data_IF_904420171229
#
_entry.id   IF_904420171229
#
_cell.length_a   1.000
_cell.length_b   1.000
_cell.length_c   1.000
_cell.angle_alpha   90.00
_cell.angle_beta   90.00
_cell.angle_gamma   90.00
#
_symmetry.space_group_name_H-M   'P 1'
#
loop_
_entity.id
_entity.type
_entity.pdbx_description
1 polymer ?
#
# COMPACT_ATOMS: atom_id res chain seq x y z
N UNK A 1 66.25 17.48 63.34
CA UNK A 1 66.14 16.97 61.99
C UNK A 1 64.39 16.78 61.40
N UNK A 2 64.94 17.07 60.51
CA UNK A 2 63.31 16.78 59.30
C UNK A 2 62.49 15.73 58.76
N UNK A 3 61.26 15.75 59.17
CA UNK A 3 60.32 14.40 58.74
C UNK A 3 60.29 15.14 57.68
N UNK A 4 59.55 13.77 56.34
CA UNK A 4 59.07 14.47 54.92
C UNK A 4 57.57 13.41 55.25
N UNK A 5 56.76 14.43 54.62
CA UNK A 5 55.42 14.12 54.82
C UNK A 5 55.55 14.00 53.29
N UNK A 6 55.25 12.93 52.29
CA UNK A 6 54.88 12.95 50.76
C UNK A 6 53.28 12.63 50.96
N UNK A 7 52.63 13.75 50.69
CA UNK A 7 51.09 13.16 50.33
C UNK A 7 50.73 12.45 48.96
N UNK A 8 49.72 11.83 48.44
CA UNK A 8 49.58 10.97 47.83
C UNK A 8 48.97 11.91 46.42
N UNK A 9 49.26 12.16 45.43
CA UNK A 9 48.68 13.02 44.32
C UNK A 9 47.20 12.42 44.01
N UNK A 10 46.40 13.23 44.18
CA UNK A 10 45.22 13.00 43.27
C UNK A 10 44.95 13.71 41.90
N UNK A 11 45.14 12.72 41.05
CA UNK A 11 44.51 12.91 39.37
C UNK A 11 45.05 12.19 38.61
N UNK A 12 44.84 10.78 38.46
CA UNK A 12 44.43 10.21 37.00
C UNK A 12 43.68 10.57 36.33
N UNK A 13 43.94 11.99 35.41
CA UNK A 13 43.19 12.21 34.35
C UNK A 13 42.72 11.23 33.47
N UNK A 14 41.64 10.36 33.08
CA UNK A 14 41.78 10.24 32.03
C UNK A 14 42.56 10.59 30.59
N UNK A 15 43.02 9.92 29.89
CA UNK A 15 44.48 9.89 29.16
C UNK A 15 43.62 10.40 28.27
N UNK A 16 43.37 11.84 27.44
CA UNK A 16 43.15 12.83 26.53
C UNK A 16 43.20 12.20 25.30
N UNK A 17 43.50 10.74 25.02
CA UNK A 17 43.97 10.42 23.65
C UNK A 17 42.76 10.59 22.57
N UNK A 18 42.56 11.24 21.22
CA UNK A 18 41.34 11.12 20.72
C UNK A 18 41.33 9.81 20.09
N UNK A 19 40.07 9.33 20.33
CA UNK A 19 40.06 8.35 19.53
C UNK A 19 40.29 7.90 18.39
N UNK A 20 41.02 6.51 17.84
CA UNK A 20 41.33 6.31 16.56
C UNK A 20 40.50 6.55 15.41
N UNK A 21 41.11 6.69 14.01
CA UNK A 21 39.85 6.85 12.77
C UNK A 21 39.62 5.62 12.85
N UNK A 22 40.07 4.65 13.34
CA UNK A 22 38.98 3.42 13.29
C UNK A 22 38.07 2.69 14.20
N UNK A 23 38.21 3.75 15.32
CA UNK A 23 37.56 3.68 16.15
C UNK A 23 36.02 5.10 16.25
N UNK A 24 36.05 5.89 15.77
CA UNK A 24 35.45 6.95 14.79
C UNK A 24 34.59 6.18 13.66
N UNK A 25 35.40 5.12 12.72
CA UNK A 25 34.40 4.73 11.97
C UNK A 25 33.52 3.55 12.22
N UNK A 26 34.15 2.61 13.20
CA UNK A 26 33.10 1.87 13.66
C UNK A 26 31.81 2.51 14.62
N UNK A 27 31.87 3.67 15.29
CA UNK A 27 31.33 4.46 16.21
C UNK A 27 30.03 5.03 14.94
N UNK A 28 30.67 5.54 13.84
CA UNK A 28 29.74 5.78 12.73
C UNK A 28 28.97 4.78 11.74
N UNK A 29 29.67 3.91 11.95
CA UNK A 29 28.70 2.61 11.06
C UNK A 29 27.64 1.76 12.08
N UNK A 30 28.28 1.70 13.43
CA UNK A 30 27.30 1.86 14.29
C UNK A 30 25.62 2.42 14.29
N UNK A 31 25.99 3.93 14.77
CA UNK A 31 24.79 4.53 14.77
C UNK A 31 24.06 5.01 13.31
N UNK A 32 24.54 4.78 12.18
CA UNK A 32 24.31 4.77 11.07
C UNK A 32 22.99 3.11 10.67
N UNK A 33 23.75 2.41 11.50
CA UNK A 33 23.05 1.01 11.32
C UNK A 33 21.44 1.31 12.41
N UNK A 34 21.85 1.89 13.40
CA UNK A 34 20.78 1.95 14.90
C UNK A 34 19.82 2.90 14.11
N UNK A 35 20.84 4.11 13.43
CA UNK A 35 19.48 4.70 12.87
C UNK A 35 18.25 4.42 11.78
N UNK A 36 19.08 3.26 10.69
CA UNK A 36 18.40 2.59 9.82
C UNK A 36 17.47 1.69 10.55
N UNK A 37 17.84 0.59 11.30
CA UNK A 37 16.78 0.26 12.44
C UNK A 37 15.71 0.54 13.20
N UNK A 38 15.96 1.89 13.64
CA UNK A 38 14.77 3.21 14.25
C UNK A 38 13.78 3.28 12.76
N UNK A 39 14.47 3.65 12.07
CA UNK A 39 13.26 4.50 10.93
C UNK A 39 12.57 2.88 10.26
N UNK A 40 12.88 1.99 10.18
CA UNK A 40 12.53 0.88 9.31
C UNK A 40 11.18 0.47 10.64
N UNK A 41 11.86 0.59 12.01
CA UNK A 41 10.78 -0.11 13.27
C UNK A 41 9.77 0.96 12.78
N UNK A 42 9.89 1.98 13.03
CA UNK A 42 8.94 3.59 12.66
C UNK A 42 7.89 3.07 11.34
N UNK A 43 8.27 3.17 10.84
CA UNK A 43 7.95 2.81 9.00
C UNK A 43 6.98 1.50 9.37
N UNK A 44 7.25 -0.06 10.00
CA UNK A 44 6.94 -0.65 9.91
C UNK A 44 5.22 -0.97 10.93
N UNK A 45 5.68 -0.05 12.16
CA UNK A 45 4.62 0.41 13.16
C UNK A 45 3.77 1.25 12.71
N UNK A 46 4.27 2.44 11.61
CA UNK A 46 3.42 3.27 11.13
C UNK A 46 2.65 2.13 9.68
N UNK A 47 3.03 1.64 9.41
CA UNK A 47 2.59 0.88 7.87
C UNK A 47 1.46 0.44 8.57
N UNK A 48 1.73 -0.98 9.73
CA UNK A 48 1.01 -1.85 10.54
C UNK A 48 -0.64 -1.04 11.14
N UNK A 49 -0.39 0.83 11.78
CA UNK A 49 -1.04 0.85 11.97
C UNK A 49 -2.43 1.71 11.31
N UNK A 50 -1.58 1.87 10.05
CA UNK A 50 -2.71 2.78 9.13
C UNK A 50 -2.75 1.39 8.23
N UNK A 51 -2.69 0.53 7.79
CA UNK A 51 -3.23 -0.32 7.31
C UNK A 51 -3.00 -1.55 7.60
N UNK A 52 -4.03 -1.68 8.64
CA UNK A 52 -4.60 -2.92 9.58
C UNK A 52 -5.26 -3.67 8.73
N UNK A 53 -5.54 -3.69 7.99
CA UNK A 53 -6.80 -4.56 7.05
C UNK A 53 -5.80 -5.16 6.17
N UNK A 54 -4.96 -4.50 5.62
CA UNK A 54 -3.70 -4.63 4.50
C UNK A 54 -2.66 -5.63 5.10
N UNK A 55 -2.44 -7.28 4.51
CA UNK A 55 -0.99 -8.21 5.36
C UNK A 55 0.05 -7.76 4.53
N UNK A 56 1.25 -7.74 5.18
CA UNK A 56 2.23 -7.31 4.07
C UNK A 56 2.89 -8.26 2.45
N UNK A 57 2.02 -9.48 3.12
CA UNK A 57 2.72 -10.46 1.58
C UNK A 57 1.66 -9.71 0.80
N UNK A 58 0.07 -9.41 1.09
CA UNK A 58 -0.39 -8.59 0.02
C UNK A 58 0.16 -7.30 -0.55
N UNK A 59 0.67 -6.53 0.55
CA UNK A 59 1.56 -5.00 0.21
C UNK A 59 2.77 -5.02 -0.88
N UNK A 60 3.67 -6.43 -0.83
CA UNK A 60 4.28 -6.72 -1.48
C UNK A 60 4.38 -7.13 -2.88
N UNK A 61 3.13 -7.93 -3.19
CA UNK A 61 2.50 -8.57 -4.61
C UNK A 61 1.84 -7.16 -4.97
N UNK A 62 1.11 -6.55 -4.31
CA UNK A 62 0.67 -5.20 -5.31
C UNK A 62 2.14 -4.27 -5.61
N UNK A 63 2.92 -4.09 -4.42
CA UNK A 63 4.11 -3.40 -4.87
C UNK A 63 4.92 -3.88 -6.09
N UNK A 64 4.95 -5.18 -6.15
CA UNK A 64 6.04 -5.88 -7.18
C UNK A 64 5.00 -5.31 -8.28
N UNK A 65 3.96 -6.03 -8.56
CA UNK A 65 3.06 -5.51 -9.72
C UNK A 65 2.99 -4.20 -10.43
N UNK A 66 2.55 -3.00 -9.18
CA UNK A 66 2.68 -1.36 -9.86
C UNK A 66 3.85 -1.32 -10.34
N UNK A 67 5.63 -1.66 -9.52
CA UNK A 67 6.62 -1.23 -10.42
C UNK A 67 6.65 -2.40 -11.93
N UNK A 68 6.23 -3.26 -12.05
CA UNK A 68 6.42 -3.82 -13.40
C UNK A 68 5.38 -3.38 -14.56
N UNK A 69 4.14 -2.91 -14.06
CA UNK A 69 2.71 -2.01 -14.80
C UNK A 69 3.35 -0.97 -14.91
N UNK A 70 4.48 -0.60 -14.41
CA UNK A 70 4.34 1.21 -14.84
C UNK A 70 4.67 1.84 -16.03
N UNK A 71 5.21 0.63 -17.12
CA UNK A 71 5.72 1.37 -18.37
C UNK A 71 4.50 0.18 -19.17
N UNK A 72 3.52 0.06 -18.86
CA UNK A 72 2.71 -0.92 -19.76
C UNK A 72 2.09 0.24 -20.47
N UNK A 73 1.14 -0.08 -21.78
CA UNK A 73 0.49 0.66 -22.85
C UNK A 73 -0.81 0.92 -21.54
N UNK A 74 -1.25 0.25 -20.93
CA UNK A 74 -2.29 0.15 -19.92
C UNK A 74 -2.14 -0.42 -18.66
N UNK A 75 -1.29 0.66 -17.34
CA UNK A 75 -0.53 0.17 -16.92
C UNK A 75 -1.56 -0.20 -15.10
N UNK A 76 -3.05 0.39 -14.89
CA UNK A 76 -3.79 0.07 -14.25
C UNK A 76 -4.27 -1.67 -14.96
N UNK A 77 -4.61 -1.79 -15.87
CA UNK A 77 -4.80 -3.64 -16.08
C UNK A 77 -4.04 -4.50 -16.02
N UNK A 78 -2.35 -3.68 -16.59
CA UNK A 78 -1.35 -4.76 -16.35
C UNK A 78 -1.18 -4.88 -14.95
N UNK A 79 -1.57 -4.10 -13.94
CA UNK A 79 -1.41 -4.29 -12.59
C UNK A 79 -2.06 -5.32 -12.48
N UNK A 80 -3.12 -5.26 -12.58
CA UNK A 80 -4.43 -6.28 -11.65
C UNK A 80 -3.98 -7.66 -12.82
N UNK A 81 -3.38 -7.53 -13.79
CA UNK A 81 -3.03 -8.91 -14.22
C UNK A 81 -1.91 -9.75 -13.86
N UNK A 82 -0.92 -8.67 -13.47
CA UNK A 82 0.34 -9.35 -12.72
C UNK A 82 -0.52 -9.47 -11.20
N UNK A 83 -1.07 -9.15 -10.57
CA UNK A 83 -1.89 -9.52 -9.18
C UNK A 83 -2.28 -10.87 -8.89
N UNK A 84 -3.32 -11.06 -10.38
CA UNK A 84 -4.55 -11.80 -9.74
C UNK A 84 -4.56 -12.76 -11.20
N UNK A 85 -3.29 -12.76 -12.38
CA UNK A 85 -3.25 -13.81 -13.27
C UNK A 85 -4.04 -13.13 -14.50
N UNK A 86 -4.24 -14.21 -15.62
CA UNK A 86 -5.36 -13.68 -16.71
C UNK A 86 -6.41 -13.69 -16.58
N UNK A 87 -6.80 -12.17 -16.87
CA UNK A 87 -8.04 -11.19 -16.75
C UNK A 87 -8.71 -12.12 -17.98
N UNK A 88 -8.43 -13.02 -18.60
CA UNK A 88 -9.38 -14.21 -19.26
C UNK A 88 -10.04 -15.11 -18.27
N UNK A 89 -9.50 -15.69 -17.82
CA UNK A 89 -10.00 -16.22 -16.30
C UNK A 89 -11.34 -15.50 -15.76
N UNK A 90 -12.67 -16.29 -15.22
CA UNK A 90 -13.57 -15.23 -14.75
C UNK A 90 -12.86 -15.20 -13.04
N UNK A 91 -12.64 -16.18 -12.69
CA UNK A 91 -12.49 -16.31 -11.43
C UNK A 91 -11.39 -15.40 -11.10
N UNK A 92 -9.86 -14.74 -12.12
CA UNK A 92 -9.33 -14.32 -11.46
C UNK A 92 -9.86 -12.27 -11.87
N UNK A 93 -10.60 -12.30 -13.10
CA UNK A 93 -11.54 -11.08 -13.20
C UNK A 93 -12.49 -10.76 -12.19
N UNK A 94 -13.28 -11.72 -11.41
CA UNK A 94 -14.22 -11.44 -10.16
C UNK A 94 -13.21 -11.40 -8.98
N UNK A 95 -11.54 -11.04 -9.15
CA UNK A 95 -10.83 -11.03 -7.71
C UNK A 95 -10.19 -9.77 -8.00
N UNK A 96 -10.25 -9.84 -9.54
CA UNK A 96 -9.54 -8.13 -9.68
C UNK A 96 -10.49 -6.98 -9.56
N UNK A 97 -11.90 -7.24 -9.83
CA UNK A 97 -13.28 -6.50 -9.76
C UNK A 97 -13.11 -6.23 -8.03
N UNK A 98 -13.27 -7.26 -7.34
CA UNK A 98 -12.89 -7.12 -6.07
C UNK A 98 -12.04 -6.23 -5.23
N UNK A 99 -11.08 -6.20 -5.73
CA UNK A 99 -9.59 -5.46 -5.45
C UNK A 99 -10.35 -3.73 -5.13
N UNK A 100 -11.31 -3.23 -5.55
CA UNK A 100 -11.71 -2.17 -6.09
C UNK A 100 -12.35 -1.65 -4.49
N UNK A 101 -12.69 -3.08 -3.60
CA UNK A 101 -13.99 -2.89 -2.60
C UNK A 101 -13.07 -3.47 -1.34
N UNK A 102 -11.26 -3.68 -1.42
CA UNK A 102 -10.31 -3.92 -0.34
C UNK A 102 -10.50 -2.49 0.48
N UNK A 103 -10.24 -2.16 2.06
CA UNK A 103 -10.21 -0.97 2.60
C UNK A 103 -8.93 -0.66 2.21
N UNK A 104 -7.80 -1.40 2.36
CA UNK A 104 -5.97 -1.00 2.74
C UNK A 104 -6.04 -0.78 1.19
N UNK A 105 -6.36 -1.55 0.00
CA UNK A 105 -6.18 -1.07 -1.06
C UNK A 105 -6.96 0.30 -1.61
N UNK A 106 -8.07 0.54 -1.26
CA UNK A 106 -8.87 2.31 -1.52
C UNK A 106 -7.49 2.78 -0.74
N UNK A 107 -7.22 2.69 0.72
CA UNK A 107 -5.69 3.35 1.52
C UNK A 107 -4.94 3.39 0.34
N UNK A 108 -4.08 2.47 -0.35
CA UNK A 108 -2.77 2.66 -0.95
C UNK A 108 -3.26 3.83 -2.34
N UNK A 109 -4.34 3.42 -3.26
CA UNK A 109 -5.00 3.84 -4.61
C UNK A 109 -4.94 5.46 -3.88
N UNK A 110 -5.31 5.92 -3.06
CA UNK A 110 -5.64 7.50 -2.63
C UNK A 110 -4.11 8.16 -2.56
N UNK A 111 -2.88 7.19 -2.00
CA UNK A 111 -1.66 7.65 -1.66
C UNK A 111 -1.16 7.96 -3.33
N UNK A 112 -1.12 6.60 -3.79
CA UNK A 112 -1.13 6.70 -4.85
C UNK A 112 -2.01 7.92 -6.01
N UNK A 113 -3.00 8.27 -5.98
CA UNK A 113 -3.61 9.26 -6.66
C UNK A 113 -2.98 10.75 -6.54
N UNK A 114 -2.77 10.53 -5.16
CA UNK A 114 -2.46 12.30 -4.81
C UNK A 114 -1.16 12.55 -4.92
N UNK A 115 -0.22 11.66 -5.48
CA UNK A 115 0.93 11.78 -5.84
C UNK A 115 1.53 11.31 -7.21
N UNK A 116 0.66 11.12 -8.25
CA UNK A 116 0.52 10.29 -9.43
C UNK A 116 0.73 12.02 -10.44
N UNK A 117 1.16 11.98 -11.17
CA UNK A 117 1.24 13.00 -12.29
C UNK A 117 -0.26 13.11 -13.01
N UNK A 118 -0.90 14.57 -12.83
CA UNK A 118 -2.04 14.70 -13.60
C UNK A 118 -2.80 13.92 -14.62
N UNK A 119 -1.93 13.97 -15.91
CA UNK A 119 -1.60 12.87 -16.89
C UNK A 119 -1.76 11.88 -16.73
N UNK A 120 -0.82 11.49 -16.13
CA UNK A 120 -0.63 9.56 -15.51
C UNK A 120 -2.52 9.28 -15.02
N UNK A 121 -2.57 9.90 -13.81
CA UNK A 121 -3.56 9.76 -13.27
C UNK A 121 -4.86 10.11 -13.87
N UNK A 122 -4.88 10.77 -14.79
CA UNK A 122 -6.60 10.50 -15.21
C UNK A 122 -6.45 9.24 -16.47
N UNK A 123 -5.12 8.70 -17.07
CA UNK A 123 -4.79 7.98 -17.83
C UNK A 123 -5.39 6.61 -17.14
N UNK A 124 -4.45 6.60 -16.05
CA UNK A 124 -4.92 5.17 -15.10
C UNK A 124 -6.59 5.34 -14.70
N UNK A 125 -6.90 6.25 -14.27
CA UNK A 125 -8.48 6.11 -13.87
C UNK A 125 -9.55 5.77 -15.39
N UNK A 126 -9.32 6.58 -16.39
CA UNK A 126 -10.18 6.34 -17.73
C UNK A 126 -9.77 4.32 -17.73
N UNK A 127 -8.56 3.95 -18.21
CA UNK A 127 -8.08 2.54 -18.42
C UNK A 127 -8.81 2.13 -17.38
N UNK A 128 -9.12 2.20 -15.72
CA UNK A 128 -9.80 1.51 -14.75
C UNK A 128 -11.10 1.46 -15.41
N UNK A 129 -11.55 2.25 -15.36
CA UNK A 129 -12.97 3.15 -15.61
C UNK A 129 -13.64 1.97 -16.44
N UNK A 130 -12.80 2.02 -17.58
CA UNK A 130 -12.72 1.15 -18.84
C UNK A 130 -13.17 -0.16 -19.09
N UNK A 131 -11.66 -0.52 -17.64
CA UNK A 131 -12.10 -2.27 -17.57
C UNK A 131 -13.18 -2.69 -16.72
N UNK A 132 -13.52 -2.17 -15.47
CA UNK A 132 -14.74 -2.32 -14.89
C UNK A 132 -15.85 -2.57 -15.82
N UNK A 133 -16.29 -1.57 -16.79
CA UNK A 133 -17.01 -1.49 -17.90
C UNK A 133 -17.24 -2.93 -18.54
N UNK A 134 -16.12 -3.21 -18.91
CA UNK A 134 -15.90 -4.13 -20.50
C UNK A 134 -16.45 -5.26 -19.56
N UNK A 135 -15.88 -5.70 -18.03
CA UNK A 135 -15.95 -6.40 -17.19
C UNK A 135 -17.54 -6.49 -17.05
N UNK A 136 -18.40 -5.80 -17.42
CA UNK A 136 -19.92 -6.23 -16.84
C UNK A 136 -20.31 -6.56 -17.75
N UNK A 137 -19.48 -6.13 -18.98
CA UNK A 137 -20.79 -6.72 -20.50
C UNK A 137 -19.88 -7.99 -21.14
N UNK A 138 -18.86 -8.40 -20.58
CA UNK A 138 -18.82 -10.03 -20.93
C UNK A 138 -18.48 -10.66 -19.91
N UNK A 139 -19.28 -10.38 -18.46
CA UNK A 139 -19.66 -11.16 -17.46
C UNK A 139 -20.34 -12.58 -17.84
N UNK A 140 -20.12 -13.47 -17.84
CA UNK A 140 -20.90 -14.41 -17.76
C UNK A 140 -22.16 -14.83 -17.05
N UNK A 141 -23.62 -15.63 -17.26
CA UNK A 141 -24.36 -15.99 -15.93
C UNK A 141 -23.52 -16.20 -14.99
N UNK A 142 -22.89 -17.34 -15.10
CA UNK A 142 -22.77 -18.35 -13.83
C UNK A 142 -21.41 -17.21 -13.24
N UNK A 143 -20.59 -16.63 -13.64
CA UNK A 143 -19.95 -15.60 -13.12
C UNK A 143 -20.83 -14.53 -12.31
N UNK A 144 -21.59 -13.60 -12.94
CA UNK A 144 -22.45 -12.56 -12.70
C UNK A 144 -23.83 -13.49 -11.42
N UNK A 145 -23.92 -14.55 -11.46
CA UNK A 145 -23.99 -15.19 -9.92
C UNK A 145 -23.26 -15.47 -9.19
N UNK A 146 -21.99 -15.84 -9.56
CA UNK A 146 -20.92 -16.26 -8.17
C UNK A 146 -20.85 -14.65 -7.57
N UNK A 147 -20.63 -13.92 -8.80
CA UNK A 147 -20.09 -12.54 -7.69
C UNK A 147 -21.82 -11.88 -6.69
N UNK A 148 -22.46 -11.99 -7.83
CA UNK A 148 -24.63 -11.80 -6.68
C UNK A 148 -24.55 -12.21 -5.27
N UNK A 149 -23.98 -13.75 -5.37
CA UNK A 149 -23.89 -14.95 -4.48
C UNK A 149 -23.03 -13.99 -3.03
N UNK A 150 -21.64 -13.46 -3.84
CA UNK A 150 -20.82 -13.39 -3.07
C UNK A 150 -20.81 -12.11 -2.46
N UNK A 151 -21.52 -10.53 -2.91
CA UNK A 151 -22.35 -9.66 -2.70
C UNK A 151 -23.30 -9.90 -1.77
N UNK A 152 -24.16 -10.96 -1.90
CA UNK A 152 -25.49 -10.96 -1.15
C UNK A 152 -24.77 -11.82 0.45
N UNK A 153 -24.13 -12.41 0.52
CA UNK A 153 -23.31 -12.96 1.69
C UNK A 153 -22.55 -12.10 2.90
N UNK A 154 -22.76 -12.41 4.10
CA UNK A 154 -22.35 -11.42 5.13
C UNK A 154 -20.92 -10.82 4.66
N UNK A 155 -19.64 -11.57 4.70
CA UNK A 155 -18.51 -11.13 4.42
C UNK A 155 -18.41 -10.57 2.68
N UNK A 156 -19.07 -10.49 1.75
CA UNK A 156 -19.22 -9.40 0.94
C UNK A 156 -19.70 -8.05 1.61
N UNK A 157 -21.11 -8.40 2.19
CA UNK A 157 -21.78 -6.68 3.20
C UNK A 157 -21.06 -6.19 3.71
N UNK A 158 -20.06 -7.04 4.94
CA UNK A 158 -19.46 -6.54 5.21
C UNK A 158 -17.84 -5.84 4.54
N UNK A 159 -17.60 -6.25 3.62
CA UNK A 159 -16.45 -5.28 2.69
C UNK A 159 -17.18 -4.35 1.89
N UNK A 160 -18.21 -4.69 1.45
CA UNK A 160 -18.78 -3.15 0.80
C UNK A 160 -19.20 -1.59 1.87
N UNK A 161 -19.44 -2.15 3.29
CA UNK A 161 -19.72 -1.21 4.46
C UNK A 161 -18.22 -0.73 4.31
N UNK A 162 -17.24 -1.58 4.86
CA UNK A 162 -15.97 -0.89 4.89
C UNK A 162 -15.51 0.03 3.64
N UNK A 163 -15.46 -0.46 2.57
CA UNK A 163 -15.24 0.11 1.09
C UNK A 163 -15.87 1.30 1.51
N UNK A 164 -17.03 1.54 1.24
CA UNK A 164 -18.00 2.59 1.59
C UNK A 164 -17.28 3.84 2.29
N UNK A 165 -17.08 3.30 3.47
CA UNK A 165 -16.66 3.83 4.94
C UNK A 165 -14.90 4.21 4.39
N UNK A 166 -14.17 3.76 3.94
CA UNK A 166 -12.68 3.72 3.31
C UNK A 166 -13.04 4.57 2.25
N UNK A 167 -13.56 4.97 1.54
CA UNK A 167 -14.07 5.72 0.38
C UNK A 167 -14.61 7.26 0.67
N UNK A 168 -15.28 7.48 1.43
CA UNK A 168 -16.16 8.42 2.07
C UNK A 168 -15.40 9.31 3.23
N UNK A 169 -14.35 8.40 3.37
CA UNK A 169 -13.11 9.27 4.28
C UNK A 169 -11.99 10.15 3.76
N UNK A 170 -12.19 9.85 2.50
CA UNK A 170 -11.12 10.53 1.36
C UNK A 170 -11.75 12.34 0.78
N UNK A 171 -10.63 12.83 0.83
CA UNK A 171 -10.90 14.56 0.74
C UNK A 171 -11.98 14.70 -0.69
N UNK A 172 -12.35 16.09 -1.20
CA UNK A 172 -13.21 16.00 -1.93
C UNK A 172 -12.40 15.58 -3.88
N UNK A 173 -11.18 16.03 -3.44
CA UNK A 173 -10.17 15.96 -5.16
C UNK A 173 -10.07 14.57 -5.09
N UNK A 174 -9.70 13.59 -4.78
CA UNK A 174 -9.95 12.25 -4.31
C UNK A 174 -11.39 11.91 -5.25
N UNK A 175 -12.26 12.13 -4.30
CA UNK A 175 -13.22 11.30 -5.06
C UNK A 175 -13.95 12.18 -5.87
N UNK A 176 -13.26 13.19 -6.41
CA UNK A 176 -14.04 13.78 -7.60
C UNK A 176 -13.41 13.41 -8.95
N UNK A 177 -11.87 12.79 -8.68
CA UNK A 177 -10.87 12.40 -9.66
C UNK A 177 -11.36 11.09 -9.96
N UNK A 178 -11.58 10.31 -9.01
CA UNK A 178 -12.51 9.02 -8.74
C UNK A 178 -14.00 8.47 -9.80
N UNK A 179 -14.31 9.55 -9.59
CA UNK A 179 -15.50 9.49 -9.84
C UNK A 179 -15.98 8.43 -11.29
N UNK A 180 -15.57 8.45 -12.28
CA UNK A 180 -15.23 7.44 -12.94
C UNK A 180 -15.85 6.12 -13.02
N UNK A 181 -14.62 5.97 -12.16
CA UNK A 181 -14.43 4.90 -11.71
C UNK A 181 -15.91 4.13 -10.43
N UNK A 182 -15.54 5.04 -9.77
CA UNK A 182 -17.04 4.58 -8.84
C UNK A 182 -18.08 4.59 -9.43
N UNK A 183 -18.85 5.28 -10.39
CA UNK A 183 -19.85 4.83 -11.61
C UNK A 183 -19.67 3.78 -12.03
N UNK A 184 -18.65 3.51 -12.62
CA UNK A 184 -18.69 2.02 -13.50
C UNK A 184 -18.47 0.39 -12.36
N UNK A 185 -18.39 1.05 -10.93
CA UNK A 185 -18.20 -0.23 -9.93
C UNK A 185 -20.00 -0.20 -9.53
N UNK A 186 -20.53 0.69 -9.31
CA UNK A 186 -22.12 1.00 -8.83
C UNK A 186 -22.72 0.28 -9.87
N UNK A 187 -22.66 0.63 -11.29
CA UNK A 187 -23.23 0.22 -12.44
C UNK A 187 -23.14 -1.70 -12.37
N UNK A 188 -21.95 -1.91 -12.21
CA UNK A 188 -21.52 -3.19 -12.27
C UNK A 188 -21.77 -4.15 -11.28
N UNK A 189 -22.26 -3.17 -9.68
CA UNK A 189 -22.62 -3.91 -8.60
C UNK A 189 -24.35 -4.12 -8.63
N UNK A 190 -24.80 -3.29 -9.68
CA UNK A 190 -26.13 -3.24 -9.79
C UNK A 190 -26.67 -4.64 -10.87
N UNK A 191 -25.50 -4.56 -11.94
CA UNK A 191 -25.72 -5.43 -12.97
C UNK A 191 -25.46 -6.93 -12.23
N UNK A 192 -24.73 -7.20 -11.29
CA UNK A 192 -24.82 -8.89 -10.32
C UNK A 192 -26.10 -8.71 -9.84
N UNK A 193 -26.53 -7.95 -8.87
CA UNK A 193 -27.63 -8.22 -8.07
C UNK A 193 -29.06 -8.16 -8.99
N UNK A 194 -29.01 -7.49 -10.34
CA UNK A 194 -30.16 -7.91 -10.62
C UNK A 194 -30.17 -9.04 -11.90
N UNK A 195 -30.33 -10.47 -11.13
CA UNK A 195 -30.42 -11.43 -11.69
C UNK A 195 -31.15 -11.60 -12.86
#
# INVERSE_FOLDING_TARGET
MKSKLTTPNPTAKPDGRPPSRKQRLLKRTGMALAAVLLLAGLGVGWFKWRFRHYTGAAALADFRAGIAARRAPHPAVRFLELRYGSLDDPENRRNAFLHFFDPGRIEAMGIMVDHMDPGERRTNIADTAQWISSYRTTMSASEREALGQYLDSAAGQRQMQMATQQYLSRDVQYRSATAPVIAELMMTLDHARNR
#
